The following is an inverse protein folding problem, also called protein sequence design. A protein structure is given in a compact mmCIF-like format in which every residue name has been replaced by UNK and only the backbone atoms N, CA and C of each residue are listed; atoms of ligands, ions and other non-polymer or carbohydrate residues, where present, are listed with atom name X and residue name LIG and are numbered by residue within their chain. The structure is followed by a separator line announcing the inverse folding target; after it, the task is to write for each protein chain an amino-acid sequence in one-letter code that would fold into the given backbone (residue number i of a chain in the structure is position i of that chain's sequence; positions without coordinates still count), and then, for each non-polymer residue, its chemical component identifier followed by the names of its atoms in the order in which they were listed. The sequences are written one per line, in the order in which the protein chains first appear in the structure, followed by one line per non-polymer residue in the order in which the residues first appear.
data_IF_854302856925
#
_entry.id   IF_854302856925
#
_cell.length_a   1.000
_cell.length_b   1.000
_cell.length_c   1.000
_cell.angle_alpha   90.00
_cell.angle_beta   90.00
_cell.angle_gamma   90.00
#
_symmetry.space_group_name_H-M   'P 1'
#
loop_
_entity.id
_entity.type
_entity.pdbx_description
1 polymer ?
#
# COMPACT_ATOMS: atom_id res chain seq x y z
N UNK A 1 -1.96 10.64 -1.12
CA UNK A 1 -0.60 9.83 -1.09
C UNK A 1 0.21 10.66 -0.40
N UNK A 2 1.25 9.76 0.08
CA UNK A 2 2.50 10.25 1.19
C UNK A 2 3.57 10.29 0.35
N UNK A 3 4.62 10.85 0.50
CA UNK A 3 5.97 10.10 0.19
C UNK A 3 6.78 9.72 0.79
N UNK A 4 7.77 8.79 0.92
CA UNK A 4 8.19 8.17 2.18
C UNK A 4 9.45 9.34 2.45
N UNK A 5 10.87 9.24 2.93
CA UNK A 5 11.52 9.74 3.43
C UNK A 5 12.85 9.63 2.07
N UNK A 6 12.58 8.89 1.28
CA UNK A 6 13.32 8.73 -0.25
C UNK A 6 12.56 9.32 -1.26
N UNK A 7 11.65 9.77 -1.41
CA UNK A 7 10.75 10.42 -2.33
C UNK A 7 9.64 9.11 -2.76
N UNK A 8 9.62 8.12 -2.50
CA UNK A 8 9.21 7.11 -3.19
C UNK A 8 7.57 7.54 -2.57
N UNK A 9 6.65 7.34 -3.31
CA UNK A 9 4.98 6.93 -3.49
C UNK A 9 4.62 5.96 -1.85
N UNK A 10 4.11 6.66 -1.38
CA UNK A 10 2.96 5.57 -0.41
C UNK A 10 1.52 5.67 -0.56
N UNK A 11 0.93 4.68 -0.85
CA UNK A 11 -0.33 4.68 -1.19
C UNK A 11 -1.20 3.94 0.15
N UNK A 12 -2.36 4.21 0.32
CA UNK A 12 -3.34 3.44 1.46
C UNK A 12 -4.62 3.42 0.42
N UNK A 13 -5.45 2.60 0.10
CA UNK A 13 -7.02 2.47 -0.08
C UNK A 13 -7.79 1.50 1.02
N UNK A 14 -9.02 1.91 1.57
CA UNK A 14 -10.02 1.85 2.39
C UNK A 14 -10.54 0.22 1.45
N UNK A 15 -10.94 -0.27 1.34
CA UNK A 15 -11.35 -1.17 0.90
C UNK A 15 -12.76 -2.37 1.69
N UNK A 16 -13.29 -1.68 3.06
CA UNK A 16 -14.35 -2.09 3.65
C UNK A 16 -13.97 -1.08 4.90
N UNK A 17 -14.49 -1.27 5.87
CA UNK A 17 -15.04 -0.04 7.13
C UNK A 17 -13.48 -0.50 8.13
N UNK A 18 -12.95 0.58 8.29
CA UNK A 18 -11.06 0.24 8.68
C UNK A 18 -10.49 -0.78 8.13
N UNK A 19 -10.72 -1.24 7.27
CA UNK A 19 -9.45 -2.40 6.50
C UNK A 19 -9.19 -2.02 5.08
N UNK A 20 -7.79 -1.62 5.72
CA UNK A 20 -6.93 -1.26 4.59
C UNK A 20 -6.07 -2.00 3.26
N UNK A 21 -6.18 -1.50 2.18
CA UNK A 21 -4.32 -2.10 1.46
C UNK A 21 -3.33 -1.29 0.97
N UNK A 22 -2.22 -1.22 1.09
CA UNK A 22 -1.33 -0.40 1.27
C UNK A 22 0.11 -0.91 0.83
N UNK A 23 0.83 0.32 0.37
CA UNK A 23 2.57 -0.16 -0.29
C UNK A 23 3.20 -0.02 1.70
N UNK A 24 4.31 -0.69 1.78
CA UNK A 24 5.01 -0.03 3.06
C UNK A 24 5.29 0.97 2.72
N UNK A 25 5.73 1.89 4.27
CA UNK A 25 5.95 3.54 4.47
C UNK A 25 7.41 3.65 4.32
N UNK A 26 8.06 2.65 4.65
CA UNK A 26 9.91 3.07 4.25
C UNK A 26 10.59 2.07 3.74
N UNK A 27 11.39 2.30 3.20
CA UNK A 27 12.59 1.23 2.14
C UNK A 27 13.01 0.09 2.67
N UNK A 28 13.19 0.27 4.04
CA UNK A 28 13.79 -0.68 4.71
C UNK A 28 13.14 -2.05 4.77
N UNK A 29 11.63 -1.75 5.05
CA UNK A 29 11.11 -3.18 5.32
C UNK A 29 10.59 -3.32 3.59
N UNK A 30 10.85 -2.21 2.75
CA UNK A 30 9.52 -2.36 1.40
C UNK A 30 10.97 -3.44 0.71
N UNK A 31 12.08 -3.73 0.92
CA UNK A 31 12.96 -4.02 0.25
C UNK A 31 13.22 -5.79 -0.26
N UNK A 32 12.20 -6.81 0.01
CA UNK A 32 11.97 -7.43 0.06
C UNK A 32 10.67 -7.55 -0.92
N UNK A 33 9.81 -6.63 -0.74
CA UNK A 33 7.51 -6.76 -1.17
C UNK A 33 7.90 -5.74 -2.59
N UNK A 34 9.11 -4.42 -2.72
CA UNK A 34 8.88 -3.94 -3.48
C UNK A 34 7.66 -3.06 -3.88
N UNK A 35 6.87 -2.56 -2.83
CA UNK A 35 5.27 -2.15 -3.24
C UNK A 35 5.71 -0.49 -3.02
N UNK A 36 6.60 0.46 -2.82
CA UNK A 36 6.65 1.47 -2.96
C UNK A 36 6.86 1.78 -4.46
N UNK A 37 6.06 2.76 -4.79
CA UNK A 37 5.69 3.19 -6.01
C UNK A 37 6.78 4.08 -5.95
N UNK A 38 7.66 3.91 -7.37
CA UNK A 38 9.41 4.54 -8.02
C UNK A 38 8.91 6.18 -8.67
N UNK A 39 9.10 6.87 -8.51
CA UNK A 39 8.90 8.12 -9.26
C UNK A 39 9.00 8.30 -10.42
N UNK A 40 9.63 6.86 -11.30
CA UNK A 40 9.54 6.61 -13.14
C UNK A 40 8.85 6.20 -13.23
N UNK A 41 8.07 5.72 -12.57
CA UNK A 41 6.81 4.41 -12.54
C UNK A 41 5.68 5.49 -13.03
N UNK A 42 5.34 5.09 -13.98
CA UNK A 42 3.56 5.97 -14.44
C UNK A 42 3.02 5.63 -13.67
N UNK A 43 2.30 4.89 -12.98
CA UNK A 43 1.56 4.85 -11.69
C UNK A 43 1.63 6.03 -10.09
N UNK A 44 2.92 6.38 -10.24
CA UNK A 44 3.22 7.35 -9.46
C UNK A 44 2.35 8.98 -10.04
N UNK A 45 2.49 9.07 -11.05
CA UNK A 45 1.58 10.46 -11.97
C UNK A 45 0.01 9.95 -11.27
N UNK A 46 -0.33 8.83 -11.62
CA UNK A 46 -1.84 8.58 -11.90
C UNK A 46 -2.42 9.04 -10.41
N UNK A 47 -1.39 8.14 -8.98
CA UNK A 47 -1.65 8.65 -7.40
C UNK A 47 -1.42 9.51 -6.72
N UNK A 48 -0.33 10.86 -7.12
CA UNK A 48 -0.25 11.93 -7.21
C UNK A 48 -1.25 13.00 -7.67
N UNK A 49 -2.35 12.88 -8.40
CA UNK A 49 -3.67 13.22 -9.25
C UNK A 49 -4.80 12.86 -7.92
N UNK A 50 -4.69 11.73 -7.23
CA UNK A 50 -6.05 11.46 -6.07
C UNK A 50 -5.92 12.52 -5.14
N UNK A 51 -6.65 12.32 -4.61
CA UNK A 51 -7.37 13.54 -3.57
C UNK A 51 -8.46 12.62 -2.53
N UNK A 52 -7.83 12.88 -1.20
CA UNK A 52 -8.14 11.98 -0.17
C UNK A 52 -9.18 11.75 -0.73
N UNK A 53 -10.57 10.55 0.27
CA UNK A 53 -11.45 10.04 0.44
C UNK A 53 -12.10 10.03 -1.15
N UNK A 54 -11.28 9.71 -2.05
CA UNK A 54 -11.42 9.64 -3.52
C UNK A 54 -11.85 8.48 -3.82
N UNK A 55 -13.23 7.97 -4.64
CA UNK A 55 -13.64 6.40 -4.70
C UNK A 55 -12.69 6.25 -6.26
N UNK A 56 -11.90 5.17 -6.09
CA UNK A 56 -10.89 4.94 -7.04
C UNK A 56 -11.62 2.89 -7.55
N UNK A 57 -10.68 2.74 -9.11
CA UNK A 57 -10.69 1.33 -9.19
C UNK A 57 -9.20 0.96 -9.22
N UNK A 58 -8.50 0.29 -8.48
CA UNK A 58 -7.01 -0.29 -8.45
C UNK A 58 -7.10 -2.12 -8.94
N UNK A 59 -6.00 -2.11 -9.54
CA UNK A 59 -5.13 -3.44 -9.13
C UNK A 59 -4.17 -3.94 -8.73
N UNK A 60 -3.42 -4.37 -8.34
CA UNK A 60 -2.30 -4.96 -7.97
C UNK A 60 -2.44 -6.12 -7.37
N UNK A 61 -1.22 -6.66 -6.76
CA UNK A 61 -0.55 -7.98 -6.54
C UNK A 61 0.03 -8.24 -4.39
N UNK A 62 -0.61 -9.07 -4.14
CA UNK A 62 -0.26 -9.23 -2.91
C UNK A 62 0.81 -9.86 -2.71
N UNK A 63 1.78 -9.40 -2.23
CA UNK A 63 3.44 -10.60 -2.26
C UNK A 63 3.20 -11.63 -1.61
N UNK A 64 3.91 -13.02 -2.11
CA UNK A 64 4.04 -13.99 -1.68
C UNK A 64 4.39 -13.82 0.36
N UNK A 65 3.69 -14.46 0.74
CA UNK A 65 3.89 -14.78 2.43
C UNK A 65 3.74 -16.40 2.46
N UNK A 66 5.22 -16.70 2.55
CA UNK A 66 5.42 -18.26 2.55
C UNK A 66 4.65 -19.33 4.06
N UNK A 67 4.80 -18.27 4.89
CA UNK A 67 3.78 -18.68 6.78
C UNK A 67 2.10 -18.35 6.34
N UNK A 68 1.88 -16.90 6.05
CA UNK A 68 0.26 -16.27 5.91
C UNK A 68 -0.31 -16.28 4.42
N UNK A 69 0.13 -16.56 3.44
CA UNK A 69 -0.32 -16.30 2.57
C UNK A 69 -0.59 -14.75 2.06
N UNK A 70 -0.69 -13.61 2.78
CA UNK A 70 -1.20 -12.37 2.63
C UNK A 70 -0.28 -11.07 3.66
N UNK A 71 0.64 -10.52 3.20
CA UNK A 71 1.40 -10.10 4.53
C UNK A 71 0.24 -9.01 5.10
N UNK A 72 0.57 -8.72 6.45
CA UNK A 72 -0.59 -8.11 6.82
C UNK A 72 0.75 -7.12 7.59
N UNK A 73 0.83 -6.12 8.01
CA UNK A 73 2.12 -5.37 8.69
C UNK A 73 1.08 -3.91 10.15
N UNK A 74 0.38 -4.46 10.48
CA UNK A 74 -0.16 -3.84 11.76
C UNK A 74 1.00 -4.15 13.05
N UNK A 75 1.32 -2.82 13.45
CA UNK A 75 2.40 -2.66 14.77
C UNK A 75 1.89 -3.50 16.23
N UNK A 76 0.07 -3.80 16.32
CA UNK A 76 -0.44 -4.34 17.21
C UNK A 76 -1.59 -5.34 16.81
N UNK A 77 -1.35 -6.69 18.25
CA UNK A 77 -2.38 -7.78 17.72
C UNK A 77 -3.76 -6.68 17.56
N UNK A 78 -3.99 -5.52 18.32
CA UNK A 78 -5.71 -4.98 18.59
C UNK A 78 -5.89 -4.29 17.10
N UNK A 79 -4.73 -3.39 16.26
CA UNK A 79 -4.46 -3.01 14.90
C UNK A 79 -5.05 -3.92 14.13
N UNK A 80 -4.40 -5.72 14.06
CA UNK A 80 -4.54 -6.21 12.96
C UNK A 80 -5.89 -7.02 13.02
N UNK A 81 -7.02 -6.57 14.24
CA UNK A 81 -8.18 -6.74 14.47
C UNK A 81 -9.23 -5.50 14.42
N UNK A 82 -8.50 -4.47 14.81
CA UNK A 82 -9.93 -3.31 14.20
C UNK A 82 -9.40 -2.36 12.96
N UNK A 83 -8.13 -2.63 12.43
CA UNK A 83 -7.57 -1.34 11.55
C UNK A 83 -6.80 -2.09 10.88
N UNK A 84 -6.97 -3.62 10.31
CA UNK A 84 -6.08 -4.14 9.63
C UNK A 84 -5.24 -3.67 8.05
N UNK A 85 -4.08 -4.08 7.54
CA UNK A 85 -3.66 -3.63 6.85
C UNK A 85 -2.76 -4.22 6.00
N UNK A 86 -3.39 -4.67 4.91
CA UNK A 86 -2.55 -5.66 4.48
C UNK A 86 -1.81 -4.71 3.42
N UNK A 87 -0.03 -5.22 2.92
CA UNK A 87 0.34 -5.22 1.71
C UNK A 87 0.33 -5.34 0.32
N UNK A 88 0.20 -4.50 -0.43
CA UNK A 88 -0.08 -4.56 -1.84
C UNK A 88 0.73 -3.90 -2.84
N UNK A 89 1.44 -4.90 -3.75
CA UNK A 89 2.29 -3.99 -4.97
C UNK A 89 1.04 -3.49 -5.63
N UNK A 90 0.72 -2.63 -6.26
CA UNK A 90 -0.19 -1.62 -6.77
C UNK A 90 0.22 -1.91 -8.08
N UNK A 91 -0.86 -2.05 -9.32
CA UNK A 91 -0.23 -2.10 -10.69
C UNK A 91 -0.95 -0.96 -11.28
N UNK A 92 -1.95 -0.38 -10.96
CA UNK A 92 -3.19 0.95 -11.57
C UNK A 92 -3.57 1.25 -10.59
N UNK A 93 -4.26 2.43 -10.76
CA UNK A 93 -5.10 3.55 -10.18
C UNK A 93 -6.26 3.99 -11.31
N UNK A 94 -7.53 4.51 -11.08
CA UNK A 94 -8.53 5.30 -11.88
C UNK A 94 -9.34 5.67 -11.19
#
# INVERSE_FOLDING_TARGET
MDANGDGKGVLEIEIAPDVMVKTWNNSFSDVMDETLIEPTDPLFDKVLKLKEDQIVTFSGKFPDDDANCIRENSLTLRGSLDTPGFIMKFTDVS
#
